data_IF_805479972647
#
_entry.id   IF_805479972647
#
_cell.length_a   1.000
_cell.length_b   1.000
_cell.length_c   1.000
_cell.angle_alpha   90.00
_cell.angle_beta   90.00
_cell.angle_gamma   90.00
#
_symmetry.space_group_name_H-M   'P 1'
#
loop_
_entity.id
_entity.type
_entity.pdbx_description
1 polymer ?
#
# COMPACT_ATOMS: atom_id res chain seq x y z
N UNK A 1 -15.78 -28.97 18.08
CA UNK A 1 -15.81 -28.24 17.17
C UNK A 1 -16.60 -27.00 16.18
N UNK A 2 -16.96 -26.35 16.19
CA UNK A 2 -17.82 -25.32 14.97
C UNK A 2 -17.08 -24.94 14.33
N UNK A 3 -17.46 -25.57 12.65
CA UNK A 3 -17.07 -24.77 11.41
C UNK A 3 -17.45 -23.44 11.40
N UNK A 4 -16.57 -22.70 10.82
CA UNK A 4 -17.36 -21.50 10.42
C UNK A 4 -17.39 -21.21 8.75
N UNK A 5 -18.61 -21.62 8.52
CA UNK A 5 -18.81 -20.85 6.99
C UNK A 5 -19.09 -19.85 6.24
N UNK A 6 -18.73 -18.97 5.81
CA UNK A 6 -19.06 -17.60 5.20
C UNK A 6 -19.79 -17.71 3.81
N UNK A 7 -20.98 -17.09 3.78
CA UNK A 7 -21.75 -17.38 3.11
C UNK A 7 -22.09 -16.05 2.51
N UNK A 8 -21.55 -15.18 2.45
CA UNK A 8 -21.28 -13.55 2.26
C UNK A 8 -19.98 -12.70 2.51
N UNK A 9 -19.82 -12.02 1.63
CA UNK A 9 -18.22 -10.83 2.23
C UNK A 9 -18.70 -10.53 3.62
N UNK A 10 -17.51 -10.55 4.15
CA UNK A 10 -17.09 -10.39 6.09
C UNK A 10 -16.10 -9.57 5.99
N UNK A 11 -16.49 -8.13 6.75
CA UNK A 11 -15.11 -7.08 6.82
C UNK A 11 -15.47 -7.29 8.12
N UNK A 12 -14.14 -7.21 8.59
CA UNK A 12 -14.02 -7.53 10.67
C UNK A 12 -12.47 -6.48 10.34
N UNK A 13 -12.73 -4.74 10.85
CA UNK A 13 -11.93 -4.29 10.25
C UNK A 13 -10.93 -3.86 12.40
N UNK A 14 -10.27 -3.19 12.66
CA UNK A 14 -9.83 -2.74 13.58
C UNK A 14 -9.77 -1.31 14.05
N UNK A 15 -10.40 -0.91 12.89
CA UNK A 15 -10.80 0.70 12.96
C UNK A 15 -9.78 1.72 11.99
N UNK A 16 -8.75 1.09 11.39
CA UNK A 16 -7.90 1.60 10.94
C UNK A 16 -7.51 1.42 9.64
N UNK A 17 -7.07 2.60 8.66
CA UNK A 17 -8.09 3.01 7.04
C UNK A 17 -6.79 3.05 6.41
N UNK A 18 -6.47 1.56 5.22
CA UNK A 18 -5.43 1.79 3.92
C UNK A 18 -5.58 3.47 3.47
N UNK A 19 -4.73 4.04 3.66
CA UNK A 19 -4.49 5.64 2.45
C UNK A 19 -3.54 4.99 1.15
N UNK A 20 -3.97 5.65 0.30
CA UNK A 20 -2.73 5.79 -1.18
C UNK A 20 -1.60 5.59 -0.97
N UNK A 21 -1.21 6.06 0.36
CA UNK A 21 0.43 5.82 0.54
C UNK A 21 0.74 4.27 1.11
N UNK A 22 -0.39 3.48 1.45
CA UNK A 22 -0.17 2.20 1.72
C UNK A 22 -0.29 1.17 0.68
N UNK A 23 -0.51 1.47 -0.68
CA UNK A 23 -0.36 0.59 -1.55
C UNK A 23 0.36 1.02 -2.65
N UNK A 24 0.47 -0.10 -3.37
CA UNK A 24 1.20 -0.22 -5.50
C UNK A 24 0.00 -0.92 -5.85
N UNK A 25 -0.63 -0.80 -6.93
CA UNK A 25 -1.71 -1.15 -7.93
C UNK A 25 -0.31 -1.52 -9.39
N UNK A 26 -0.54 -3.07 -9.04
CA UNK A 26 0.23 -3.90 -10.06
C UNK A 26 -1.11 -4.48 -10.99
N UNK A 27 -1.44 -4.38 -11.76
CA UNK A 27 -2.26 -4.58 -12.94
C UNK A 27 -3.85 -4.71 -12.03
N UNK A 28 -4.21 -5.99 -11.94
CA UNK A 28 -5.38 -6.33 -11.15
C UNK A 28 -4.81 -6.73 -9.78
N UNK A 29 -3.78 -6.67 -9.37
CA UNK A 29 -3.16 -6.64 -7.99
C UNK A 29 -2.65 -5.83 -7.38
N UNK A 30 -3.03 -5.63 -5.86
CA UNK A 30 -3.37 -4.62 -5.10
C UNK A 30 -2.06 -5.16 -4.06
N UNK A 31 -1.08 -5.10 -3.91
CA UNK A 31 0.44 -5.16 -2.68
C UNK A 31 -0.28 -3.92 -2.08
N UNK A 32 0.03 -4.42 -0.82
CA UNK A 32 -0.13 -3.49 0.63
C UNK A 32 1.37 -3.31 1.28
N UNK A 33 2.00 -2.40 1.31
CA UNK A 33 3.00 -1.72 1.92
C UNK A 33 2.41 -0.68 2.94
N UNK A 34 2.70 -1.32 4.04
CA UNK A 34 2.06 -0.17 5.56
C UNK A 34 3.60 0.66 5.15
N UNK A 35 3.01 2.25 5.44
CA UNK A 35 4.26 3.25 5.06
C UNK A 35 5.23 3.20 6.38
N UNK A 36 4.50 3.02 7.55
CA UNK A 36 6.10 2.98 8.85
C UNK A 36 6.45 1.95 8.39
N UNK A 37 6.10 0.73 7.83
CA UNK A 37 7.25 -0.37 7.25
C UNK A 37 8.50 0.34 6.16
N UNK A 38 7.35 1.60 5.35
CA UNK A 38 8.36 1.82 4.32
C UNK A 38 9.58 2.63 4.90
N UNK A 39 9.36 3.58 5.69
CA UNK A 39 9.89 4.29 6.24
C UNK A 39 10.84 3.70 7.27
N UNK A 40 10.79 2.79 8.34
CA UNK A 40 11.41 1.51 8.50
C UNK A 40 13.06 1.27 7.52
N UNK A 41 12.78 0.81 6.40
CA UNK A 41 13.72 0.08 5.71
C UNK A 41 14.30 1.43 5.57
N UNK A 42 14.04 2.70 4.66
CA UNK A 42 14.59 3.52 4.53
C UNK A 42 15.11 4.42 5.49
N UNK A 43 15.10 4.38 6.74
CA UNK A 43 15.68 4.85 7.77
C UNK A 43 16.99 3.94 8.15
N UNK A 44 16.88 2.36 7.81
CA UNK A 44 18.32 1.50 7.61
C UNK A 44 19.56 1.84 6.89
N UNK A 45 18.86 2.58 5.45
CA UNK A 45 19.99 3.13 4.48
C UNK A 45 21.46 3.91 5.09
N UNK A 46 22.20 4.30 3.99
CA UNK A 46 23.32 4.87 4.43
C UNK A 46 22.99 6.25 3.93
N UNK A 47 23.81 7.23 5.15
CA UNK A 47 22.97 8.63 5.38
C UNK A 47 22.99 9.56 4.18
N UNK A 48 23.32 9.01 3.44
CA UNK A 48 23.29 9.68 1.97
C UNK A 48 22.02 9.96 1.12
N UNK A 49 22.29 8.24 0.79
CA UNK A 49 20.73 7.97 0.06
C UNK A 49 19.69 7.67 1.02
N UNK A 50 19.48 7.34 2.48
CA UNK A 50 18.63 7.66 3.68
C UNK A 50 17.74 9.27 3.22
N UNK A 51 18.84 10.25 2.82
CA UNK A 51 18.22 11.40 2.82
C UNK A 51 17.70 11.71 1.73
N UNK A 52 18.53 11.38 0.77
CA UNK A 52 17.91 11.93 -0.87
C UNK A 52 16.60 10.72 -1.06
N UNK A 53 16.00 10.01 -0.65
CA UNK A 53 14.94 9.24 -0.26
C UNK A 53 14.00 10.03 0.76
N UNK A 54 14.15 10.53 1.70
CA UNK A 54 13.36 11.50 2.72
C UNK A 54 13.10 12.67 2.11
N UNK A 55 13.79 13.34 1.10
CA UNK A 55 13.37 14.35 0.80
C UNK A 55 12.63 14.37 -0.58
N UNK A 56 12.92 13.31 -1.36
CA UNK A 56 12.06 12.62 -2.56
C UNK A 56 10.59 12.35 -1.70
N UNK A 57 10.48 11.63 -0.69
CA UNK A 57 9.25 11.25 -0.40
C UNK A 57 8.63 12.75 0.17
N UNK A 58 9.27 13.64 0.68
CA UNK A 58 8.39 14.99 1.35
C UNK A 58 7.96 15.82 -0.24
N UNK A 59 8.85 15.05 -1.60
CA UNK A 59 8.50 16.01 -2.48
C UNK A 59 7.63 15.71 -3.61
N UNK A 60 6.73 14.21 -2.99
CA UNK A 60 5.69 13.49 -3.61
C UNK A 60 4.09 14.09 -3.31
N UNK A 61 3.64 14.76 -4.24
CA UNK A 61 2.46 15.40 -3.82
C UNK A 61 1.47 14.19 -4.87
N UNK A 62 0.33 13.76 -4.24
CA UNK A 62 -0.70 13.33 -4.68
C UNK A 62 -0.33 11.17 -3.89
N UNK A 63 -1.45 10.71 -4.19
CA UNK A 63 -2.13 8.98 -3.58
C UNK A 63 -0.66 8.20 -4.12
N UNK A 64 -0.11 8.63 -4.80
CA UNK A 64 0.92 7.52 -5.81
C UNK A 64 2.36 7.60 -5.21
N UNK A 65 2.55 7.61 -3.93
CA UNK A 65 4.09 7.82 -3.33
C UNK A 65 4.51 6.63 -3.53
N UNK A 66 4.34 5.43 -3.14
CA UNK A 66 5.21 4.13 -3.06
C UNK A 66 5.52 4.12 -4.33
N UNK A 67 4.65 3.95 -5.66
CA UNK A 67 4.46 3.96 -6.88
C UNK A 67 6.01 4.82 -7.21
N UNK A 68 5.64 5.68 -7.01
CA UNK A 68 6.89 7.20 -7.94
C UNK A 68 8.15 6.55 -6.46
N UNK A 69 8.23 5.83 -5.12
CA UNK A 69 9.25 5.60 -4.72
C UNK A 69 9.90 4.52 -5.32
N UNK A 70 9.09 3.35 -5.49
CA UNK A 70 9.84 2.41 -6.20
C UNK A 70 10.12 2.16 -7.91
N UNK A 71 9.76 3.50 -8.21
CA UNK A 71 10.09 4.24 -9.64
C UNK A 71 11.27 4.68 -9.61
N UNK A 72 11.65 5.55 -8.56
CA UNK A 72 13.13 6.47 -8.23
C UNK A 72 13.76 5.78 -7.86
N UNK A 73 13.96 4.71 -7.15
CA UNK A 73 14.82 3.42 -6.08
C UNK A 73 13.88 1.86 -6.20
N UNK A 74 14.04 1.86 -7.57
CA UNK A 74 13.60 0.19 -7.82
C UNK A 74 14.13 -0.88 -6.99
N UNK A 75 14.84 -0.83 -6.28
CA UNK A 75 15.73 -2.11 -5.17
C UNK A 75 15.03 -2.08 -4.02
N UNK A 76 14.28 -0.98 -3.64
CA UNK A 76 13.21 -0.78 -2.38
C UNK A 76 12.60 -1.99 -2.32
N UNK A 77 11.93 -1.95 -4.15
CA UNK A 77 11.16 -3.43 -4.34
C UNK A 77 11.41 -4.70 -3.50
N UNK A 78 12.75 -5.16 -3.78
CA UNK A 78 13.18 -5.98 -3.11
C UNK A 78 14.01 -6.30 -1.53
N UNK A 79 13.58 -4.98 -0.97
CA UNK A 79 13.88 -4.69 0.72
C UNK A 79 12.53 -4.92 1.34
N UNK A 80 11.44 -4.50 0.67
CA UNK A 80 9.94 -4.68 1.55
C UNK A 80 9.42 -5.37 0.74
N UNK A 81 9.28 -6.42 1.42
CA UNK A 81 7.63 -7.43 1.26
C UNK A 81 6.66 -6.69 1.61
N UNK A 82 5.76 -7.10 0.73
CA UNK A 82 4.39 -6.77 1.00
C UNK A 82 3.47 -7.56 2.07
N UNK A 83 3.34 -6.77 3.05
CA UNK A 83 2.18 -7.32 4.21
C UNK A 83 1.22 -8.18 3.58
N UNK A 84 0.58 -8.00 2.53
CA UNK A 84 -0.43 -8.80 2.41
C UNK A 84 -0.45 -8.44 0.58
N UNK A 85 -1.19 -9.07 -0.28
CA UNK A 85 -1.54 -8.92 -1.71
C UNK A 85 -2.47 -9.42 -2.26
N UNK A 86 -3.77 -8.16 -2.82
CA UNK A 86 -4.77 -8.68 -3.17
C UNK A 86 -5.04 -8.69 -4.30
N UNK A 87 -5.63 -10.34 -4.68
CA UNK A 87 -5.91 -10.07 -6.42
C UNK A 87 -7.70 -9.66 -6.64
N UNK A 88 -7.92 -8.81 -7.62
CA UNK A 88 -8.91 -7.97 -7.32
C UNK A 88 -9.62 -8.42 -9.40
N UNK A 89 -10.54 -9.44 -8.75
CA UNK A 89 -11.01 -10.77 -9.88
C UNK A 89 -12.04 -9.45 -10.61
N UNK A 90 -11.63 -8.74 -11.47
CA UNK A 90 -11.92 -7.76 -12.16
C UNK A 90 -11.61 -6.02 -12.81
N UNK A 91 -11.94 -5.40 -13.72
CA UNK A 91 -11.41 -4.17 -14.42
C UNK A 91 -11.50 -3.49 -13.23
N UNK A 92 -11.22 -3.20 -11.86
CA UNK A 92 -10.73 -1.44 -11.17
C UNK A 92 -10.30 -0.82 -11.63
N UNK A 93 -11.70 0.41 -11.91
CA UNK A 93 -11.35 2.12 -12.74
C UNK A 93 -10.81 2.29 -11.19
N UNK A 94 -9.52 3.08 -11.30
CA UNK A 94 -9.03 3.80 -10.08
C UNK A 94 -10.33 4.72 -9.23
N UNK A 95 -11.04 5.23 -9.34
CA UNK A 95 -12.20 5.54 -8.62
C UNK A 95 -12.94 4.30 -7.91
N UNK A 96 -12.87 3.51 -8.32
CA UNK A 96 -13.91 2.26 -7.82
C UNK A 96 -12.78 2.13 -6.68
N UNK A 97 -11.08 1.67 -6.59
CA UNK A 97 -10.61 1.60 -5.43
C UNK A 97 -10.84 2.68 -4.20
N UNK A 98 -10.53 4.00 -4.85
CA UNK A 98 -10.40 5.39 -3.88
C UNK A 98 -12.16 4.87 -3.73
N UNK A 99 -13.12 4.68 -4.28
CA UNK A 99 -15.25 5.01 -4.12
C UNK A 99 -14.57 3.85 -3.24
N UNK A 100 -14.77 2.61 -2.69
CA UNK A 100 -14.46 1.21 -2.49
C UNK A 100 -14.05 1.86 -0.54
N UNK A 101 -13.03 2.27 -1.04
CA UNK A 101 -12.09 2.64 0.47
C UNK A 101 -12.78 3.77 0.72
N UNK A 102 -13.60 4.36 -0.02
CA UNK A 102 -14.43 5.76 0.63
C UNK A 102 -15.76 5.27 1.54
N UNK A 103 -16.35 4.02 0.69
CA UNK A 103 -17.69 3.85 1.20
C UNK A 103 -17.32 2.11 2.17
N UNK A 104 -16.24 2.34 2.72
CA UNK A 104 -16.31 1.60 4.07
C UNK A 104 -16.47 2.41 5.16
N UNK A 105 -16.91 4.06 4.98
CA UNK A 105 -16.56 5.24 5.55
C UNK A 105 -17.75 5.81 6.21
N UNK A 106 -19.35 5.24 5.80
CA UNK A 106 -20.52 5.13 5.82
C UNK A 106 -20.85 4.43 7.20
#
# INVERSE_FOLDING_TARGET
>A
MAELELLSPLHIGDGERLTGFDYVRDGSRLRVYLFDRVVGVISQEEGTKRENMLLRLRSYENHRVLERLFEDFGYLRGKIEPVYSLEVKGNLQSAQVDSFIKSMYR
#
